data_IF_467431478706
#
_entry.id   IF_467431478706
#
_cell.length_a   1.000
_cell.length_b   1.000
_cell.length_c   1.000
_cell.angle_alpha   90.00
_cell.angle_beta   90.00
_cell.angle_gamma   90.00
#
_symmetry.space_group_name_H-M   'P 1'
#
loop_
_entity.id
_entity.type
_entity.pdbx_description
1 polymer ?
#
# COMPACT_ATOMS: atom_id res chain seq x y z
N UNK A 1 -22.33 -12.66 -3.99
CA UNK A 1 -21.50 -11.40 -4.19
C UNK A 1 -21.86 -10.10 -3.76
N UNK A 2 -23.36 -9.94 -3.61
CA UNK A 2 -22.70 -8.75 -2.44
C UNK A 2 -23.58 -8.91 -1.18
N UNK A 3 -23.69 -10.13 -1.08
CA UNK A 3 -24.36 -10.75 0.50
C UNK A 3 -23.72 -11.65 1.09
N UNK A 4 -22.10 -11.34 1.18
CA UNK A 4 -21.03 -11.29 1.64
C UNK A 4 -20.50 -10.46 2.42
N UNK A 5 -20.96 -9.15 2.60
CA UNK A 5 -20.21 -8.08 3.08
C UNK A 5 -20.02 -7.88 4.67
N UNK A 6 -19.41 -8.02 5.19
CA UNK A 6 -18.73 -8.14 6.59
C UNK A 6 -18.00 -6.91 7.41
N UNK A 7 -18.80 -6.79 8.40
CA UNK A 7 -18.93 -5.87 9.34
C UNK A 7 -17.78 -5.04 9.42
N UNK A 8 -17.56 -3.85 9.18
CA UNK A 8 -16.06 -3.11 8.87
C UNK A 8 -15.80 -2.73 7.28
N UNK A 9 -16.52 -2.77 6.44
CA UNK A 9 -16.41 -2.68 5.34
C UNK A 9 -17.12 -1.50 4.60
N UNK A 10 -16.35 -1.06 3.79
CA UNK A 10 -16.70 0.39 2.94
C UNK A 10 -17.77 0.12 1.81
N UNK A 11 -18.49 0.83 1.85
CA UNK A 11 -19.51 0.91 0.32
C UNK A 11 -19.36 2.01 0.08
N UNK A 12 -18.85 2.38 -1.43
CA UNK A 12 -19.16 4.12 -1.45
C UNK A 12 -20.59 3.70 -2.42
N UNK A 13 -21.02 4.86 -2.54
CA UNK A 13 -22.34 4.90 -3.61
C UNK A 13 -22.43 6.40 -4.27
N UNK A 14 -22.61 6.22 -5.14
CA UNK A 14 -22.22 7.54 -6.27
C UNK A 14 -24.16 7.90 -5.99
N UNK A 15 -24.49 8.74 -6.32
CA UNK A 15 -25.69 9.26 -6.65
C UNK A 15 -26.19 10.43 -7.53
N UNK A 16 -26.89 11.16 -8.19
CA UNK A 16 -27.28 11.96 -8.97
C UNK A 16 -27.37 13.15 -8.34
N UNK A 17 -27.88 13.97 -9.12
CA UNK A 17 -28.61 15.53 -7.92
C UNK A 17 -30.05 15.02 -7.76
N UNK A 18 -30.56 14.38 -8.46
CA UNK A 18 -31.97 13.61 -7.84
C UNK A 18 -31.79 12.53 -7.04
N UNK A 19 -30.98 12.46 -6.69
CA UNK A 19 -31.02 11.27 -5.28
C UNK A 19 -31.14 9.89 -5.55
N UNK A 20 -30.97 9.54 -7.14
CA UNK A 20 -30.90 8.36 -7.46
C UNK A 20 -29.25 7.76 -7.37
N UNK A 21 -29.61 6.60 -6.87
CA UNK A 21 -28.08 5.21 -7.19
C UNK A 21 -27.81 5.61 -8.30
N UNK A 22 -26.69 5.88 -9.50
CA UNK A 22 -25.97 5.70 -10.13
C UNK A 22 -25.29 4.36 -9.91
N UNK A 23 -24.00 4.34 -9.15
CA UNK A 23 -23.34 3.15 -8.92
C UNK A 23 -23.14 2.87 -7.29
N UNK A 24 -22.98 1.38 -7.04
CA UNK A 24 -22.33 0.85 -5.50
C UNK A 24 -21.19 0.10 -5.63
N UNK A 25 -20.34 0.66 -4.91
CA UNK A 25 -19.13 0.19 -4.86
C UNK A 25 -18.48 -0.47 -3.25
N UNK A 26 -18.27 -2.06 -3.93
CA UNK A 26 -18.08 -2.50 -1.97
C UNK A 26 -16.64 -2.57 -2.13
N UNK A 27 -15.21 -1.94 -1.80
CA UNK A 27 -14.31 -2.20 -1.74
C UNK A 27 -13.90 -3.35 -0.49
N UNK A 28 -13.00 -4.48 -1.55
CA UNK A 28 -12.74 -5.83 -0.83
C UNK A 28 -11.45 -5.97 -0.22
N UNK A 29 -10.31 -4.79 -0.96
CA UNK A 29 -9.21 -4.38 -0.76
C UNK A 29 -8.44 -3.35 -1.14
N UNK A 30 -7.21 -3.01 -0.92
CA UNK A 30 -6.89 -1.74 -1.71
C UNK A 30 -6.71 -1.59 -3.29
N UNK A 31 -7.26 -2.77 -3.71
CA UNK A 31 -6.69 -3.38 -5.54
C UNK A 31 -8.17 -3.82 -5.63
N UNK A 32 -9.00 -4.05 -5.00
CA UNK A 32 -10.03 -4.76 -5.84
C UNK A 32 -11.40 -4.70 -4.91
N UNK A 33 -12.33 -4.92 -5.57
CA UNK A 33 -14.05 -4.87 -5.47
C UNK A 33 -14.86 -5.11 -6.35
N UNK A 34 -16.12 -4.89 -5.70
CA UNK A 34 -17.82 -5.19 -6.60
C UNK A 34 -17.90 -3.67 -7.11
N UNK A 35 -18.24 -3.72 -8.33
CA UNK A 35 -19.09 -2.70 -8.60
C UNK A 35 -20.16 -2.88 -9.84
N UNK A 36 -21.46 -2.03 -9.08
CA UNK A 36 -23.02 -2.55 -9.60
C UNK A 36 -23.16 -1.21 -10.03
N UNK A 37 -23.26 -0.80 -11.19
CA UNK A 37 -23.53 0.32 -12.28
C UNK A 37 -24.97 0.22 -12.51
N UNK A 38 -25.62 0.92 -12.38
CA UNK A 38 -27.32 1.54 -13.33
C UNK A 38 -26.95 1.25 -14.48
N UNK A 39 -27.43 0.45 -15.42
CA UNK A 39 -27.60 0.16 -16.93
C UNK A 39 -28.69 0.24 -17.51
N UNK A 40 -29.51 1.42 -17.98
CA UNK A 40 -31.16 1.55 -17.96
C UNK A 40 -31.68 1.05 -16.81
N UNK A 41 -32.45 0.02 -17.35
CA UNK A 41 -33.66 -0.82 -15.82
C UNK A 41 -32.75 -1.44 -14.82
N UNK A 42 -31.73 -1.87 -15.18
CA UNK A 42 -30.85 -3.33 -14.29
C UNK A 42 -29.62 -2.44 -13.97
N UNK A 43 -29.22 -3.56 -13.16
CA UNK A 43 -27.83 -3.36 -12.61
C UNK A 43 -26.91 -4.35 -13.48
N UNK A 44 -25.53 -3.40 -13.82
CA UNK A 44 -24.81 -4.74 -14.16
C UNK A 44 -23.66 -4.77 -13.00
N UNK A 45 -23.18 -5.74 -12.62
CA UNK A 45 -22.30 -6.14 -11.76
C UNK A 45 -20.88 -6.47 -11.99
N UNK A 46 -19.99 -6.00 -11.73
CA UNK A 46 -18.44 -6.70 -11.87
C UNK A 46 -17.67 -6.87 -10.95
N UNK A 47 -16.85 -7.57 -10.80
CA UNK A 47 -15.62 -7.68 -9.65
C UNK A 47 -14.89 -7.01 -10.98
N UNK A 48 -13.89 -5.66 -10.44
CA UNK A 48 -12.84 -4.72 -10.34
C UNK A 48 -11.74 -5.35 -9.70
N UNK A 49 -9.98 -5.43 -10.54
CA UNK A 49 -8.89 -5.29 -10.14
C UNK A 49 -8.12 -3.72 -10.44
N UNK A 50 -7.46 -3.58 -9.36
CA UNK A 50 -6.60 -2.36 -10.20
C UNK A 50 -5.61 -3.16 -10.43
N UNK A 51 -4.82 -2.95 -11.54
CA UNK A 51 -3.64 -3.52 -12.18
C UNK A 51 -2.81 -2.38 -11.26
N UNK A 52 -2.11 -3.20 -10.35
CA UNK A 52 -1.22 -2.75 -9.55
C UNK A 52 0.08 -2.89 -10.51
N UNK A 53 0.81 -1.70 -11.23
CA UNK A 53 2.12 -2.35 -11.53
C UNK A 53 3.50 -2.11 -10.11
N UNK A 54 4.35 -3.08 -9.87
CA UNK A 54 5.14 -3.00 -9.30
C UNK A 54 6.45 -3.07 -9.99
N UNK A 55 7.18 -2.13 -9.30
CA UNK A 55 8.86 -1.96 -9.63
C UNK A 55 9.76 -2.31 -8.61
N UNK A 56 10.79 -3.06 -9.04
CA UNK A 56 11.50 -3.55 -8.10
C UNK A 56 12.95 -2.17 -7.78
N UNK A 57 12.94 -1.56 -6.97
CA UNK A 57 13.87 -0.69 -6.37
C UNK A 57 15.02 -1.22 -5.85
N UNK A 58 15.93 -0.87 -6.23
CA UNK A 58 17.43 -0.85 -5.29
C UNK A 58 18.19 0.15 -4.66
N UNK A 59 18.11 0.31 -3.35
CA UNK A 59 19.07 1.13 -2.77
C UNK A 59 19.99 0.80 -1.68
N UNK A 60 20.97 1.67 -2.37
CA UNK A 60 21.91 1.96 -1.12
C UNK A 60 22.30 2.75 -0.21
N UNK A 61 22.61 2.84 1.10
CA UNK A 61 22.93 3.72 2.18
C UNK A 61 23.95 3.34 2.59
N UNK A 62 24.95 4.95 3.22
CA UNK A 62 25.98 4.91 3.67
C UNK A 62 25.09 5.68 5.23
N UNK A 63 25.66 4.92 6.36
CA UNK A 63 25.52 5.56 7.54
C UNK A 63 26.56 6.23 8.24
N UNK A 64 26.03 7.29 8.10
CA UNK A 64 27.01 9.00 8.51
C UNK A 64 26.27 9.64 10.18
N UNK A 65 24.95 9.41 10.44
CA UNK A 65 24.51 10.05 11.53
C UNK A 65 23.22 8.52 11.59
N UNK A 66 22.10 7.73 11.69
CA UNK A 66 21.55 6.84 11.99
C UNK A 66 20.93 6.05 10.48
N UNK A 67 21.21 4.88 10.73
CA UNK A 67 20.46 4.19 9.84
C UNK A 67 18.81 4.47 9.12
N UNK A 68 17.94 5.18 10.16
CA UNK A 68 16.79 6.10 9.87
C UNK A 68 16.74 7.20 9.28
N UNK A 69 17.78 8.04 9.66
CA UNK A 69 18.08 9.72 9.31
C UNK A 69 18.80 9.40 7.66
N UNK A 70 19.80 8.55 7.38
CA UNK A 70 20.46 8.82 6.10
C UNK A 70 19.44 7.65 5.35
N UNK A 71 18.76 6.92 5.86
CA UNK A 71 17.24 5.74 4.75
C UNK A 71 16.66 6.46 4.34
N UNK A 72 15.71 7.88 5.35
CA UNK A 72 15.21 8.66 4.71
C UNK A 72 15.56 9.63 3.76
N UNK A 73 17.04 9.98 3.52
CA UNK A 73 17.41 10.79 2.96
C UNK A 73 17.87 10.67 1.63
N UNK A 74 18.22 9.23 1.57
CA UNK A 74 18.21 8.56 0.23
C UNK A 74 16.54 7.91 -0.34
N UNK A 75 15.73 8.34 0.10
CA UNK A 75 14.55 8.44 -0.28
C UNK A 75 14.00 6.70 0.07
N UNK A 76 14.14 6.18 1.22
CA UNK A 76 13.37 5.06 1.49
C UNK A 76 12.23 5.19 2.42
N UNK A 77 11.35 4.56 1.98
CA UNK A 77 9.95 5.04 2.50
C UNK A 77 10.27 4.90 4.04
N UNK A 78 9.37 4.96 4.86
CA UNK A 78 9.43 5.12 5.79
C UNK A 78 9.31 3.01 6.72
N UNK A 79 8.33 2.92 5.87
CA UNK A 79 7.98 1.38 6.22
C UNK A 79 9.08 0.80 5.55
N UNK A 80 9.77 1.02 4.73
CA UNK A 80 11.25 0.05 4.19
C UNK A 80 12.30 0.08 5.24
N UNK A 81 12.12 1.15 5.79
CA UNK A 81 13.44 1.09 7.08
C UNK A 81 12.86 0.62 7.94
N UNK A 82 11.45 0.55 8.49
CA UNK A 82 11.25 -0.21 9.73
C UNK A 82 10.84 -1.44 9.59
N UNK A 83 10.81 -2.02 8.03
CA UNK A 83 11.05 -3.64 7.95
C UNK A 83 12.04 -4.34 8.08
N UNK A 84 13.54 -3.13 7.53
CA UNK A 84 14.81 -3.55 7.78
C UNK A 84 14.87 -3.80 9.70
N UNK A 85 14.80 -2.49 9.86
CA UNK A 85 15.46 -3.09 11.67
C UNK A 85 13.95 -4.09 12.52
N UNK A 86 12.85 -4.33 11.65
CA UNK A 86 12.37 -5.57 12.26
C UNK A 86 12.62 -7.03 11.92
N UNK A 87 13.26 -7.14 10.73
CA UNK A 87 14.02 -8.33 9.99
C UNK A 87 15.32 -8.91 10.83
N UNK A 88 16.40 -7.37 11.17
CA UNK A 88 17.59 -7.64 11.07
C UNK A 88 17.41 -7.16 13.30
N UNK A 89 16.39 -6.55 13.99
CA UNK A 89 16.73 -6.32 15.00
C UNK A 89 16.89 -7.15 16.19
N UNK A 90 16.74 -8.44 16.09
CA UNK A 90 17.38 -9.59 16.34
C UNK A 90 18.48 -10.27 16.67
N UNK A 91 19.22 -10.03 15.50
CA UNK A 91 20.84 -9.87 15.09
C UNK A 91 21.78 -9.25 15.50
N UNK A 92 21.47 -7.62 15.06
CA UNK A 92 22.09 -6.21 15.15
C UNK A 92 21.25 -5.32 16.29
N UNK A 93 22.25 -4.99 17.01
CA UNK A 93 21.79 -3.96 17.89
C UNK A 93 21.72 -2.51 17.40
N UNK A 94 20.88 -1.90 16.59
CA UNK A 94 21.37 -0.84 15.76
C UNK A 94 21.44 0.75 16.35
N UNK A 95 21.15 0.37 17.61
CA UNK A 95 21.45 1.78 19.02
C UNK A 95 23.17 1.53 19.28
N UNK A 96 23.69 0.30 19.26
CA UNK A 96 25.03 0.15 20.01
C UNK A 96 26.00 -0.19 18.61
N UNK A 97 25.78 -1.04 17.73
CA UNK A 97 26.50 -1.89 16.70
C UNK A 97 26.95 -0.95 15.52
N UNK A 98 26.28 -0.19 15.22
CA UNK A 98 25.98 0.53 13.87
C UNK A 98 27.08 2.13 14.16
N UNK A 99 28.02 2.19 13.40
CA UNK A 99 28.85 3.45 13.15
C UNK A 99 28.76 3.94 12.00
N UNK A 100 29.36 5.58 11.64
CA UNK A 100 29.42 6.03 11.26
C UNK A 100 30.88 5.16 9.94
N UNK A 101 30.00 5.51 9.13
CA UNK A 101 30.89 4.70 7.11
C UNK A 101 30.43 2.96 7.47
N UNK A 102 29.25 2.33 8.53
CA UNK A 102 28.47 1.22 7.56
C UNK A 102 27.89 1.52 6.58
N UNK A 103 27.71 0.48 5.95
CA UNK A 103 26.21 0.65 4.97
C UNK A 103 25.28 -0.48 4.35
N UNK A 104 24.42 -0.49 4.19
CA UNK A 104 23.27 -1.08 4.05
C UNK A 104 22.99 -1.21 2.31
N UNK A 105 22.16 -2.34 1.60
CA UNK A 105 21.49 -2.23 0.87
C UNK A 105 20.41 -3.01 0.67
N UNK A 106 19.49 -2.79 -0.31
CA UNK A 106 18.48 -3.44 -0.55
C UNK A 106 17.61 -3.44 -1.57
N UNK A 107 16.85 -4.29 -2.04
CA UNK A 107 15.85 -4.44 -2.79
C UNK A 107 14.47 -4.64 -2.40
N UNK A 108 13.55 -3.47 -3.18
CA UNK A 108 11.86 -3.82 -2.58
C UNK A 108 10.98 -3.37 -3.25
N UNK A 109 9.65 -3.92 -3.17
CA UNK A 109 8.93 -3.85 -4.39
C UNK A 109 7.84 -2.09 -4.16
N UNK A 110 7.85 -1.86 -4.99
CA UNK A 110 6.98 0.00 -4.84
C UNK A 110 6.13 -0.65 -5.98
N UNK A 111 4.75 -0.10 -4.94
CA UNK A 111 3.82 -0.19 -6.07
C UNK A 111 3.67 1.49 -6.67
N UNK A 112 3.14 1.28 -8.36
CA UNK A 112 3.53 2.27 -9.20
C UNK A 112 1.61 2.62 -9.31
N UNK A 113 1.50 3.66 -8.81
CA UNK A 113 -0.10 4.44 -9.24
C UNK A 113 -0.45 4.74 -10.42
#
# INVERSE_FOLDING_TARGET
MLAQIKVGKILEVEINDSNKVLSLNYIKDFKSGVKAQKTNETYKIEEYELLTEKSLVFKKVEINNSLYADGLREGLPDSVIMDLVYIFGWDIDFIHDIRPGDSYSLIYEEGIR
#
